data_IF_937879050509
#
_entry.id   IF_937879050509
#
_cell.length_a   1.000
_cell.length_b   1.000
_cell.length_c   1.000
_cell.angle_alpha   90.00
_cell.angle_beta   90.00
_cell.angle_gamma   90.00
#
_symmetry.space_group_name_H-M   'P 1'
#
loop_
_entity.id
_entity.type
_entity.pdbx_description
1 polymer ?
#
# COMPACT_ATOMS: atom_id res chain seq x y z
N UNK A 1 -17.73 -10.20 -14.47
CA UNK A 1 -18.30 -10.94 -15.77
C UNK A 1 -17.04 -11.17 -16.64
N UNK A 2 -17.15 -12.56 -16.62
CA UNK A 2 -15.11 -12.65 -17.72
C UNK A 2 -15.78 -12.52 -19.13
N UNK A 3 -14.66 -11.65 -19.80
CA UNK A 3 -15.14 -11.76 -21.08
C UNK A 3 -15.22 -12.96 -22.12
N UNK A 4 -15.94 -13.04 -22.66
CA UNK A 4 -16.40 -14.42 -23.46
C UNK A 4 -14.74 -14.78 -24.19
N UNK A 5 -14.85 -16.26 -24.17
CA UNK A 5 -13.57 -16.56 -25.20
C UNK A 5 -13.12 -16.11 -26.51
N UNK A 6 -14.34 -15.58 -27.55
CA UNK A 6 -14.07 -15.39 -28.37
C UNK A 6 -13.91 -14.14 -28.57
N UNK A 7 -13.81 -13.33 -27.74
CA UNK A 7 -13.71 -11.79 -27.81
C UNK A 7 -11.98 -11.66 -27.02
N UNK A 8 -11.53 -12.87 -26.34
CA UNK A 8 -10.19 -12.64 -25.83
C UNK A 8 -9.43 -13.32 -26.90
N UNK A 9 -9.79 -14.08 -27.49
CA UNK A 9 -8.93 -14.72 -29.07
C UNK A 9 -8.61 -14.20 -29.78
N UNK A 10 -9.54 -13.03 -29.93
CA UNK A 10 -9.86 -11.46 -31.37
C UNK A 10 -8.71 -10.64 -30.46
N UNK A 11 -8.81 -10.15 -29.24
CA UNK A 11 -7.69 -9.53 -28.12
C UNK A 11 -6.45 -9.68 -28.69
N UNK A 12 -6.11 -11.04 -28.66
CA UNK A 12 -4.89 -11.53 -28.70
C UNK A 12 -4.29 -11.43 -29.91
N UNK A 13 -5.19 -12.00 -30.79
CA UNK A 13 -5.08 -11.40 -32.31
C UNK A 13 -4.40 -10.08 -32.78
N UNK A 14 -4.73 -9.52 -32.72
CA UNK A 14 -4.16 -8.04 -32.45
C UNK A 14 -3.84 -7.37 -31.64
N UNK A 15 -3.15 -7.79 -30.55
CA UNK A 15 -2.17 -7.40 -30.13
C UNK A 15 -0.72 -8.00 -30.45
N UNK A 16 -0.98 -9.12 -30.95
CA UNK A 16 -0.14 -10.19 -32.01
C UNK A 16 0.84 -9.50 -33.08
N UNK A 17 -0.37 -9.02 -34.01
CA UNK A 17 0.06 -8.20 -35.21
C UNK A 17 0.06 -6.69 -34.93
N UNK A 18 0.59 -6.49 -33.52
CA UNK A 18 0.94 -4.76 -33.07
C UNK A 18 -0.40 -3.95 -33.58
N UNK A 19 -1.57 -3.99 -33.82
CA UNK A 19 -2.41 -3.15 -34.02
C UNK A 19 -3.35 -2.36 -32.80
N UNK A 20 -2.85 -2.86 -31.75
CA UNK A 20 -2.93 -2.53 -30.40
C UNK A 20 -2.38 -3.08 -29.30
N UNK A 21 -2.09 -2.32 -28.20
CA UNK A 21 -1.57 -2.96 -26.82
C UNK A 21 -2.63 -2.84 -25.85
N UNK A 22 -3.75 -4.04 -26.01
CA UNK A 22 -4.46 -4.12 -24.81
C UNK A 22 -3.99 -4.22 -23.17
N UNK A 23 -3.72 -2.96 -22.61
CA UNK A 23 -3.36 -2.87 -21.38
C UNK A 23 -4.84 -2.47 -20.34
N UNK A 24 -5.37 -3.80 -20.03
CA UNK A 24 -6.00 -3.17 -18.98
C UNK A 24 -5.59 -2.27 -18.09
N UNK A 25 -5.93 -0.96 -18.26
CA UNK A 25 -5.29 -0.16 -17.67
C UNK A 25 -6.76 0.07 -16.57
N UNK A 26 -5.92 -0.66 -15.11
CA UNK A 26 -6.88 -0.09 -13.81
C UNK A 26 -6.10 0.68 -13.11
N UNK A 27 -4.65 1.33 -13.85
CA UNK A 27 -4.15 2.80 -13.51
C UNK A 27 -5.32 3.58 -13.25
N UNK A 28 -4.36 4.74 -12.54
CA UNK A 28 -5.30 5.70 -11.55
C UNK A 28 -6.41 5.58 -10.77
N UNK A 29 -5.81 4.24 -9.80
CA UNK A 29 -6.84 4.17 -8.97
C UNK A 29 -6.11 4.75 -7.80
N UNK A 30 -7.04 5.39 -7.10
CA UNK A 30 -6.34 6.05 -5.38
C UNK A 30 -7.26 4.74 -4.41
N UNK A 31 -6.15 4.10 -3.96
CA UNK A 31 -6.32 3.84 -2.50
C UNK A 31 -7.10 4.81 -1.54
N UNK A 32 -8.02 3.80 -0.77
CA UNK A 32 -8.18 4.55 0.74
C UNK A 32 -7.70 4.68 1.37
N UNK A 33 -6.51 6.07 1.36
CA UNK A 33 -5.32 6.07 1.99
C UNK A 33 -6.40 6.60 3.54
N UNK A 34 -6.88 6.78 3.79
CA UNK A 34 -7.54 7.26 5.35
C UNK A 34 -7.88 5.54 5.61
N UNK A 35 -8.39 4.88 5.75
CA UNK A 35 -8.21 3.04 6.10
C UNK A 35 -7.11 2.91 6.38
N UNK A 36 -6.34 2.61 4.95
CA UNK A 36 -4.58 2.78 4.95
C UNK A 36 -4.23 2.62 6.39
N UNK A 37 -4.27 4.74 6.82
CA UNK A 37 -3.16 5.12 7.67
C UNK A 37 -3.85 4.90 9.04
N UNK A 38 -5.66 4.91 8.83
CA UNK A 38 -5.96 4.40 10.21
C UNK A 38 -6.06 3.07 10.82
N UNK A 39 -6.07 2.03 10.05
CA UNK A 39 -6.60 0.59 10.50
C UNK A 39 -4.83 -0.09 10.24
N UNK A 40 -3.98 0.17 9.57
CA UNK A 40 -2.29 -0.58 9.08
C UNK A 40 -3.56 -1.40 8.59
N UNK A 41 -2.35 -2.95 7.73
CA UNK A 41 -2.40 -3.64 6.67
C UNK A 41 -3.45 -4.67 7.92
N UNK A 42 -2.65 -4.76 9.48
CA UNK A 42 -3.43 -5.86 9.76
C UNK A 42 -4.52 -5.44 10.31
N UNK A 43 -4.83 -4.04 10.57
CA UNK A 43 -6.40 -3.49 10.59
C UNK A 43 -7.20 -3.60 9.47
N UNK A 44 -6.81 -3.86 8.59
CA UNK A 44 -7.94 -3.36 6.98
C UNK A 44 -7.88 -5.37 7.30
N UNK A 45 -6.68 -6.46 7.15
CA UNK A 45 -6.90 -7.43 7.20
C UNK A 45 -7.84 -8.28 8.20
N UNK A 46 -8.24 -7.79 9.80
CA UNK A 46 -9.00 -7.96 10.38
C UNK A 46 -10.07 -7.33 10.61
N UNK A 47 -10.90 -6.24 9.36
CA UNK A 47 -11.95 -5.51 8.89
C UNK A 47 -12.68 -6.67 7.95
N UNK A 48 -11.59 -7.16 7.39
CA UNK A 48 -12.01 -8.34 6.22
C UNK A 48 -12.13 -9.54 6.96
N UNK A 49 -11.71 -9.95 7.72
CA UNK A 49 -12.05 -11.25 8.75
C UNK A 49 -13.22 -10.94 9.75
N UNK A 50 -13.32 -9.93 10.00
CA UNK A 50 -15.12 -9.25 10.83
C UNK A 50 -15.73 -9.39 9.67
N UNK A 51 -15.82 -9.34 8.40
CA UNK A 51 -17.04 -8.67 7.48
C UNK A 51 -16.99 -10.45 7.00
N UNK A 52 -16.40 -11.33 6.64
CA UNK A 52 -16.07 -12.81 6.54
C UNK A 52 -17.31 -13.12 7.56
N UNK A 53 -17.03 -13.10 8.70
CA UNK A 53 -18.37 -13.51 9.84
C UNK A 53 -19.65 -13.31 9.60
N UNK A 54 -19.79 -12.41 8.76
CA UNK A 54 -20.95 -11.95 8.47
C UNK A 54 -21.28 -12.19 6.83
N UNK A 55 -20.88 -12.79 5.91
CA UNK A 55 -20.92 -13.05 4.66
C UNK A 55 -22.41 -13.91 4.51
N UNK A 56 -23.44 -13.29 3.51
CA UNK A 56 -24.53 -13.62 3.34
C UNK A 56 -24.49 -14.61 1.73
N UNK A 57 -23.69 -14.75 1.46
CA UNK A 57 -23.28 -15.59 0.17
C UNK A 57 -21.88 -15.78 -0.52
N UNK A 58 -21.50 -16.98 -1.26
CA UNK A 58 -20.56 -17.41 -1.15
C UNK A 58 -19.43 -15.92 -2.08
N UNK A 59 -20.15 -15.51 -2.91
CA UNK A 59 -19.62 -14.46 -3.20
C UNK A 59 -19.06 -13.05 -2.86
N UNK A 60 -20.03 -13.20 -1.58
CA UNK A 60 -19.35 -12.20 -0.55
C UNK A 60 -18.19 -13.01 0.73
N UNK A 61 -18.25 -14.11 0.71
CA UNK A 61 -17.25 -14.99 1.24
C UNK A 61 -15.66 -15.17 0.42
N UNK A 62 -16.05 -14.87 -0.49
CA UNK A 62 -14.67 -15.33 -1.90
C UNK A 62 -14.17 -14.07 -1.14
N UNK A 63 -14.65 -13.01 -1.56
CA UNK A 63 -14.23 -11.44 -1.75
C UNK A 63 -13.79 -11.06 0.27
N UNK A 64 -14.38 -11.48 0.69
CA UNK A 64 -13.51 -11.24 2.00
C UNK A 64 -12.64 -12.02 2.35
N UNK A 65 -12.27 -13.14 1.97
CA UNK A 65 -11.12 -14.44 2.30
C UNK A 65 -10.12 -13.35 1.25
N UNK A 66 -10.38 -13.66 -0.37
CA UNK A 66 -9.57 -12.76 -0.88
C UNK A 66 -8.69 -11.38 -0.23
N UNK A 67 -9.41 -10.91 0.13
CA UNK A 67 -9.75 -9.04 0.90
C UNK A 67 -8.44 -9.57 1.94
N UNK A 68 -8.91 -10.71 3.40
CA UNK A 68 -7.97 -10.91 3.96
C UNK A 68 -6.62 -11.19 3.39
N UNK A 69 -6.42 -12.10 2.52
CA UNK A 69 -5.39 -12.99 2.37
C UNK A 69 -4.37 -11.77 1.50
N UNK A 70 -5.04 -10.99 1.01
CA UNK A 70 -3.98 -9.89 0.23
C UNK A 70 -3.62 -8.77 1.64
N UNK A 71 -4.08 -8.38 2.46
CA UNK A 71 -3.84 -7.78 3.49
C UNK A 71 -2.83 -8.57 4.62
N UNK A 72 -2.65 -9.59 4.69
CA UNK A 72 -2.21 -10.53 5.00
C UNK A 72 -0.76 -10.71 3.89
N UNK A 73 -0.80 -10.57 2.94
CA UNK A 73 0.36 -10.72 2.31
C UNK A 73 1.18 -9.43 2.31
N UNK A 74 0.47 -8.46 2.57
CA UNK A 74 1.11 -6.62 3.28
C UNK A 74 1.97 -7.12 4.38
N UNK A 75 1.28 -7.48 5.51
CA UNK A 75 1.86 -8.03 6.78
C UNK A 75 3.11 -8.75 6.25
N UNK A 76 3.03 -9.72 5.90
CA UNK A 76 4.07 -10.74 5.34
C UNK A 76 5.15 -10.15 4.63
N UNK A 77 4.97 -8.91 3.75
CA UNK A 77 6.23 -8.24 3.94
C UNK A 77 6.71 -7.53 4.04
N UNK A 78 6.35 -6.55 5.24
CA UNK A 78 6.38 -5.55 6.18
C UNK A 78 7.33 -6.69 7.01
N UNK A 79 7.16 -7.67 7.28
CA UNK A 79 7.78 -8.72 8.66
C UNK A 79 9.19 -9.03 8.10
N UNK A 80 9.38 -9.57 6.61
CA UNK A 80 10.54 -9.33 5.74
C UNK A 80 11.19 -8.43 5.65
N UNK A 81 10.66 -7.39 5.61
CA UNK A 81 11.63 -5.78 5.55
C UNK A 81 12.12 -5.91 7.37
N UNK A 82 11.48 -6.34 8.33
CA UNK A 82 12.19 -6.00 9.13
C UNK A 82 12.58 -7.12 9.74
N UNK A 83 12.77 -8.27 9.12
CA UNK A 83 13.97 -9.18 9.44
C UNK A 83 15.44 -8.72 8.39
N UNK A 84 15.12 -8.19 7.36
CA UNK A 84 16.21 -7.43 6.50
C UNK A 84 16.45 -6.30 7.14
N UNK A 85 15.70 -5.04 7.56
CA UNK A 85 16.31 -4.68 7.93
C UNK A 85 17.21 -4.57 9.72
N UNK A 86 16.87 -5.63 10.49
CA UNK A 86 17.36 -6.29 11.39
C UNK A 86 18.74 -6.71 10.81
N UNK A 87 19.03 -7.72 9.81
CA UNK A 87 20.26 -7.91 9.31
C UNK A 87 21.47 -7.23 8.81
N UNK A 88 20.68 -5.82 8.76
CA UNK A 88 21.61 -4.40 7.95
C UNK A 88 22.25 -3.55 9.40
N UNK A 89 21.33 -3.96 10.69
CA UNK A 89 21.80 -3.16 11.45
C UNK A 89 20.92 -1.78 11.91
N UNK A 90 19.79 -1.48 11.01
CA UNK A 90 19.06 -0.64 10.48
C UNK A 90 18.04 -0.58 11.49
N UNK A 91 18.55 -0.46 13.23
CA UNK A 91 17.69 -0.60 14.75
C UNK A 91 16.61 0.06 14.43
N UNK A 92 16.46 1.67 14.47
CA UNK A 92 15.24 2.18 14.12
C UNK A 92 14.58 1.91 13.47
N UNK A 93 15.03 1.86 12.03
CA UNK A 93 13.48 0.63 10.88
C UNK A 93 13.05 0.27 10.95
N UNK A 94 13.66 -1.13 11.65
CA UNK A 94 13.41 -2.25 12.11
C UNK A 94 12.58 -2.07 13.30
N UNK A 95 12.63 -1.27 14.33
CA UNK A 95 11.56 -0.84 15.26
C UNK A 95 10.31 -0.30 14.77
N UNK A 96 10.38 0.48 13.88
CA UNK A 96 9.46 1.16 13.27
C UNK A 96 8.58 0.09 12.26
N UNK A 97 9.55 -0.73 11.47
CA UNK A 97 8.49 -1.97 10.55
C UNK A 97 8.13 -2.79 11.43
N UNK A 98 8.54 -3.38 12.58
CA UNK A 98 7.97 -4.17 13.88
C UNK A 98 6.49 -3.64 13.99
N UNK A 99 6.50 -2.63 14.58
CA UNK A 99 5.19 -1.56 14.96
C UNK A 99 4.33 -1.54 13.92
N UNK A 100 4.22 -1.25 12.76
CA UNK A 100 3.42 -0.94 11.58
C UNK A 100 2.92 -2.82 10.68
N UNK A 101 3.74 -3.41 10.99
CA UNK A 101 3.05 -4.49 10.73
C UNK A 101 2.31 -5.30 11.71
N UNK A 102 1.96 -4.90 12.93
CA UNK A 102 1.05 -4.94 14.24
C UNK A 102 -0.25 -4.35 13.98
N UNK A 103 0.32 -3.02 14.28
CA UNK A 103 -0.81 -1.47 14.11
C UNK A 103 -0.87 -0.28 13.49
N UNK A 104 -2.19 0.35 13.74
CA UNK A 104 -2.04 1.19 12.18
C UNK A 104 -0.18 2.01 13.28
N UNK A 105 0.19 2.86 11.91
CA UNK A 105 1.59 4.07 12.34
C UNK A 105 0.61 5.11 13.45
N UNK A 106 1.48 5.54 14.00
CA UNK A 106 1.61 6.64 15.16
C UNK A 106 2.52 7.80 14.70
N UNK A 107 3.61 7.47 14.16
CA UNK A 107 4.58 8.83 14.16
C UNK A 107 4.28 9.03 11.98
N UNK A 108 4.86 9.91 11.79
CA UNK A 108 5.19 11.16 10.70
C UNK A 108 5.98 9.78 9.56
N UNK A 109 7.07 9.19 10.24
CA UNK A 109 7.60 8.09 9.63
C UNK A 109 7.32 6.81 9.77
N UNK A 110 6.25 6.31 10.57
CA UNK A 110 5.63 5.06 10.34
C UNK A 110 4.82 5.04 9.33
N UNK A 111 3.98 6.29 9.54
CA UNK A 111 2.72 6.18 8.45
C UNK A 111 3.71 6.49 6.92
N UNK A 112 4.75 7.47 6.74
CA UNK A 112 5.61 7.17 5.28
C UNK A 112 6.11 5.89 5.02
N UNK A 113 6.66 4.80 5.76
CA UNK A 113 7.00 4.31 5.62
C UNK A 113 5.40 3.03 5.04
N UNK A 114 4.40 2.92 5.74
CA UNK A 114 3.60 1.84 5.33
C UNK A 114 2.70 2.22 4.20
N UNK A 115 2.68 3.93 3.72
CA UNK A 115 2.47 4.11 2.30
C UNK A 115 3.33 3.98 1.33
N UNK A 116 4.84 3.78 1.49
CA UNK A 116 5.37 3.21 0.30
C UNK A 116 5.34 1.57 0.54
N UNK A 117 5.42 0.87 1.31
CA UNK A 117 5.32 -0.25 0.89
C UNK A 117 4.13 -0.35 0.63
N UNK A 118 2.96 0.01 1.04
CA UNK A 118 1.67 0.16 0.25
C UNK A 118 1.66 0.33 -1.25
N UNK A 119 2.06 0.94 -1.31
CA UNK A 119 2.27 1.66 -2.90
C UNK A 119 3.44 0.73 -3.42
N UNK A 120 4.52 0.33 -2.96
CA UNK A 120 5.07 -0.43 -3.85
C UNK A 120 3.87 -2.10 -4.14
N UNK A 121 3.75 -2.46 -3.25
CA UNK A 121 2.52 -3.60 -3.27
C UNK A 121 1.72 -3.86 -4.11
N UNK A 122 1.32 -2.77 -4.57
CA UNK A 122 0.10 -2.20 -5.48
C UNK A 122 1.11 -2.24 -6.88
N UNK A 123 2.05 -1.54 -7.12
CA UNK A 123 3.14 -1.61 -8.10
C UNK A 123 3.09 -2.89 -8.81
N UNK A 124 3.89 -4.24 -7.84
CA UNK A 124 4.31 -5.79 -7.29
C UNK A 124 3.32 -6.09 -8.57
N UNK A 125 1.67 -6.02 -8.08
CA UNK A 125 0.46 -6.16 -8.79
C UNK A 125 0.47 -5.75 -10.21
N UNK A 126 0.97 -4.63 -10.55
CA UNK A 126 0.60 -4.11 -12.21
C UNK A 126 0.14 -3.18 -11.79
N UNK A 127 -0.30 -2.56 -11.17
CA UNK A 127 -0.93 -0.62 -11.41
C UNK A 127 0.39 0.09 -11.03
N UNK A 128 0.78 0.50 -12.49
CA UNK A 128 1.57 1.79 -12.59
C UNK A 128 1.84 2.83 -12.45
N UNK A 129 0.96 3.44 -12.59
CA UNK A 129 0.24 5.01 -11.88
C UNK A 129 -1.23 4.78 -10.86
N UNK A 130 -0.43 5.20 -9.60
CA UNK A 130 -1.00 5.26 -8.98
C UNK A 130 -1.19 6.66 -8.24
N UNK A 131 -2.23 6.86 -7.39
CA UNK A 131 -2.38 8.47 -6.39
C UNK A 131 -2.15 8.56 -5.22
N UNK A 132 -1.67 9.51 -4.31
CA UNK A 132 -1.47 9.53 -3.05
C UNK A 132 -2.74 10.14 -2.76
N UNK A 133 -3.10 10.74 -2.89
CA UNK A 133 -4.59 11.59 -3.00
C UNK A 133 -3.70 12.94 -2.14
N UNK A 134 -4.67 13.33 -1.63
CA UNK A 134 -4.02 15.07 -0.92
C UNK A 134 -3.17 14.74 0.39
N UNK A 135 -2.11 14.57 -0.47
CA UNK A 135 -0.78 14.18 1.04
C UNK A 135 -0.81 15.00 2.38
N UNK A 136 -0.51 16.02 1.86
CA UNK A 136 -0.62 17.06 3.17
C UNK A 136 -1.82 16.75 3.86
N UNK A 137 -3.23 16.43 3.48
CA UNK A 137 -4.17 15.99 4.70
C UNK A 137 -4.03 15.23 4.78
N UNK A 138 -3.55 13.71 4.30
CA UNK A 138 -3.34 12.78 5.05
C UNK A 138 -2.07 12.46 5.98
N UNK A 139 -1.25 13.20 5.96
CA UNK A 139 -0.17 12.99 6.78
C UNK A 139 0.15 14.30 7.97
N UNK A 140 -0.70 15.07 7.79
CA UNK A 140 -0.72 16.24 8.94
C UNK A 140 -0.95 16.32 10.29
N UNK A 141 -1.95 15.27 10.37
CA UNK A 141 -2.07 14.67 11.43
C UNK A 141 -0.71 14.43 12.59
N UNK A 142 -0.44 13.49 11.72
CA UNK A 142 1.40 12.30 12.14
C UNK A 142 2.07 13.60 12.57
N UNK A 143 2.17 14.66 11.11
CA UNK A 143 3.36 15.72 11.84
C UNK A 143 2.88 16.58 12.65
N UNK A 144 2.08 16.93 13.20
CA UNK A 144 1.58 18.05 13.98
C UNK A 144 2.21 16.52 15.60
N UNK A 145 1.14 15.53 15.81
CA UNK A 145 2.07 14.76 16.81
C UNK A 145 2.76 14.81 16.86
N UNK A 146 4.10 14.29 15.67
CA UNK A 146 5.24 14.05 16.26
C UNK A 146 5.82 15.76 16.70
N UNK A 147 5.84 16.49 16.42
CA UNK A 147 6.01 18.26 16.70
C UNK A 147 5.55 18.11 18.20
N UNK A 148 4.22 17.87 18.57
CA UNK A 148 3.97 18.26 19.52
C UNK A 148 4.55 17.25 21.06
N UNK A 149 4.59 16.62 20.55
CA UNK A 149 5.21 15.07 21.24
C UNK A 149 6.61 14.99 21.50
N UNK A 150 7.26 16.32 20.49
CA UNK A 150 8.96 16.27 20.46
C UNK A 150 9.70 15.34 20.02
N UNK A 151 9.19 14.47 19.47
CA UNK A 151 9.69 13.21 18.36
C UNK A 151 10.52 13.33 17.23
N UNK A 152 10.25 14.38 16.79
CA UNK A 152 11.04 15.15 15.64
C UNK A 152 11.15 16.83 15.78
N UNK A 153 12.18 17.19 15.06
CA UNK A 153 12.26 18.51 14.67
C UNK A 153 11.70 18.94 13.63
N UNK A 154 11.16 20.47 13.63
CA UNK A 154 10.96 20.79 12.07
C UNK A 154 11.70 20.52 11.00
N UNK A 155 13.64 20.50 11.39
CA UNK A 155 14.47 20.21 10.41
C UNK A 155 14.43 18.62 9.85
N UNK A 156 14.44 17.75 11.07
CA UNK A 156 13.92 16.42 10.46
C UNK A 156 13.04 15.52 9.99
N UNK A 157 11.73 16.34 10.02
CA UNK A 157 10.79 16.17 8.93
C UNK A 157 10.97 16.86 7.84
N UNK A 158 11.08 18.33 8.11
CA UNK A 158 11.47 18.55 6.47
C UNK A 158 12.60 17.19 5.26
N UNK A 159 13.19 17.00 6.23
CA UNK A 159 14.17 15.69 5.89
C UNK A 159 13.08 14.10 4.97
N UNK A 160 12.53 14.15 5.98
CA UNK A 160 11.86 12.71 6.15
C UNK A 160 11.01 13.22 5.01
N UNK A 161 10.18 14.23 4.57
CA UNK A 161 9.52 14.72 3.29
C UNK A 161 10.66 14.83 2.18
N UNK A 162 11.80 15.48 1.97
CA UNK A 162 12.66 15.45 0.91
C UNK A 162 13.01 13.89 0.32
N UNK A 163 13.10 13.11 1.31
CA UNK A 163 13.25 11.62 1.23
C UNK A 163 12.01 11.31 0.28
N UNK A 164 11.18 11.10 1.01
CA UNK A 164 9.93 10.71 -0.10
C UNK A 164 9.64 11.14 -1.30
N UNK A 165 9.55 12.55 -1.73
CA UNK A 165 9.11 13.57 -2.94
C UNK A 165 10.76 12.53 -3.67
N UNK A 166 12.21 12.69 -3.48
CA UNK A 166 12.78 12.07 -4.45
C UNK A 166 12.65 10.47 -4.87
N UNK A 167 11.96 9.84 -3.79
CA UNK A 167 11.49 8.23 -4.38
C UNK A 167 10.73 8.15 -5.67
N UNK A 168 9.57 8.88 -4.96
CA UNK A 168 8.64 9.37 -6.45
C UNK A 168 8.72 9.78 -7.81
N UNK A 169 9.36 10.67 -7.80
CA UNK A 169 10.24 11.20 -9.01
C UNK A 169 11.28 10.02 -9.71
N UNK A 170 12.01 9.27 -9.28
CA UNK A 170 12.53 8.35 -9.55
C UNK A 170 11.82 7.00 -10.22
N UNK A 171 10.57 6.78 -9.80
CA UNK A 171 9.85 5.68 -10.28
C UNK A 171 9.29 6.08 -11.92
N UNK A 172 10.05 6.67 -12.10
CA UNK A 172 8.58 7.78 -13.76
C UNK A 172 10.45 7.84 -14.73
N UNK A 173 11.26 6.81 -14.85
CA UNK A 173 12.73 6.77 -15.91
C UNK A 173 12.04 5.31 -16.47
#
# INVERSE_FOLDING_TARGET
>A
RSMPAETMDRVREYSETGTFTAQLDLSHTIPDWESVLSLGAAGLRDRALRALKSARNEEQENFYTAAANAFESVCGLIRRFVALAEKRGAVPMAASLRAIAERPPETLYEALQLALIYDTSQEVEGEPLRSQGIFDRLFIRFYRHDLECGILTREQEKELLSIKSGNFTKGTL
#
